data_IF_534790968566
#
_entry.id   IF_534790968566
#
_cell.length_a   1.000
_cell.length_b   1.000
_cell.length_c   1.000
_cell.angle_alpha   90.00
_cell.angle_beta   90.00
_cell.angle_gamma   90.00
#
_symmetry.space_group_name_H-M   'P 1'
#
loop_
_entity.id
_entity.type
_entity.pdbx_description
1 polymer ?
#
# COMPACT_ATOMS: atom_id res chain seq x y z
N UNK A 1 44.25 -26.92 5.68
CA UNK A 1 43.71 -26.03 4.74
C UNK A 1 42.10 -25.61 5.02
N UNK A 2 41.62 -24.15 5.58
CA UNK A 2 40.07 -23.79 6.83
C UNK A 2 39.81 -22.83 5.39
N UNK A 3 40.31 -22.61 4.59
CA UNK A 3 40.12 -21.71 3.28
C UNK A 3 39.08 -22.10 2.08
N UNK A 4 38.19 -23.14 2.13
CA UNK A 4 37.37 -23.12 1.05
C UNK A 4 35.28 -23.11 1.96
N UNK A 5 35.66 -23.31 3.38
CA UNK A 5 34.44 -23.23 4.20
C UNK A 5 33.46 -21.80 4.50
N UNK A 6 34.16 -20.85 3.66
CA UNK A 6 34.22 -19.20 4.01
C UNK A 6 33.10 -19.17 2.70
N UNK A 7 33.32 -19.54 1.26
CA UNK A 7 32.79 -19.30 0.23
C UNK A 7 31.03 -19.92 -0.15
N UNK A 8 30.94 -20.80 0.86
CA UNK A 8 29.54 -21.11 0.57
C UNK A 8 28.52 -20.05 1.17
N UNK A 9 29.01 -19.31 2.69
CA UNK A 9 28.06 -18.52 3.32
C UNK A 9 27.90 -17.20 2.65
N UNK A 10 28.53 -17.20 1.37
CA UNK A 10 28.57 -15.51 0.91
C UNK A 10 27.79 -15.23 -0.37
N UNK A 11 26.64 -16.35 -0.38
CA UNK A 11 25.78 -16.54 -1.33
C UNK A 11 24.69 -16.94 -1.09
N UNK A 12 24.12 -16.70 0.29
CA UNK A 12 22.44 -16.52 0.61
C UNK A 12 22.17 -15.11 0.85
N UNK A 13 22.82 -14.26 0.08
CA UNK A 13 22.06 -12.84 -0.16
C UNK A 13 20.43 -13.43 -0.82
N UNK A 14 19.85 -13.73 0.47
CA UNK A 14 18.07 -14.04 0.50
C UNK A 14 17.70 -12.49 -0.52
N UNK A 15 17.37 -12.66 -1.73
CA UNK A 15 16.59 -11.32 -2.33
C UNK A 15 15.32 -11.59 -1.91
N UNK A 16 15.05 -11.36 -0.68
CA UNK A 16 13.81 -11.14 -0.07
C UNK A 16 12.80 -10.44 -0.86
N UNK A 17 12.02 -10.43 -2.05
CA UNK A 17 11.18 -8.99 -2.98
C UNK A 17 10.08 -8.84 -1.82
N UNK A 18 10.15 -7.54 -2.36
CA UNK A 18 8.74 -7.00 -1.25
C UNK A 18 7.47 -7.81 -1.43
N UNK A 19 7.12 -7.76 0.06
CA UNK A 19 5.29 -9.23 -0.30
C UNK A 19 4.63 -8.11 0.06
N UNK A 20 3.76 -8.25 -0.60
CA UNK A 20 2.21 -6.99 -0.65
C UNK A 20 1.00 -8.13 -0.48
N UNK A 21 -0.54 -7.91 -0.04
CA UNK A 21 -1.12 -8.40 -0.29
C UNK A 21 -1.76 -7.75 -1.87
N UNK A 22 -2.59 -9.50 -2.09
CA UNK A 22 -2.97 -9.45 -3.39
C UNK A 22 -4.86 -9.66 -3.34
N UNK A 23 -5.60 -9.15 -4.12
CA UNK A 23 -6.86 -9.27 -4.19
C UNK A 23 -7.39 -8.19 -5.14
N UNK A 24 -9.01 -9.02 -5.67
CA UNK A 24 -9.59 -8.06 -6.66
C UNK A 24 -11.07 -7.80 -6.05
N UNK A 25 -11.93 -7.02 -6.31
CA UNK A 25 -13.32 -6.45 -5.56
C UNK A 25 -13.61 -5.94 -4.78
N UNK A 26 -14.50 -5.96 -4.07
CA UNK A 26 -15.08 -4.91 -3.26
C UNK A 26 -14.84 -5.55 -2.51
N UNK A 27 -15.14 -6.65 -1.92
CA UNK A 27 -14.42 -7.08 -0.37
C UNK A 27 -12.52 -6.68 -0.21
N UNK A 28 -12.37 -6.71 -1.20
CA UNK A 28 -10.60 -6.36 -1.04
C UNK A 28 -10.69 -4.61 -0.60
N UNK A 29 -11.93 -3.77 0.11
CA UNK A 29 -11.81 -2.57 0.46
C UNK A 29 -11.46 -2.97 1.68
N UNK A 30 -11.44 -4.01 2.46
CA UNK A 30 -11.72 -3.93 4.29
C UNK A 30 -10.27 -4.52 4.15
N UNK A 31 -9.58 -4.35 5.71
CA UNK A 31 -8.18 -4.64 6.13
C UNK A 31 -7.95 -6.55 5.83
N UNK A 32 -7.51 -6.81 4.54
CA UNK A 32 -6.70 -8.40 4.16
C UNK A 32 -6.22 -9.38 5.67
N UNK A 33 -6.37 -8.79 6.66
CA UNK A 33 -5.50 -9.53 7.82
C UNK A 33 -6.63 -10.35 8.15
N UNK A 34 -6.27 -11.86 8.17
CA UNK A 34 -7.12 -12.71 8.37
C UNK A 34 -8.18 -13.12 7.32
N UNK A 35 -8.23 -12.15 6.40
CA UNK A 35 -9.18 -12.93 5.55
C UNK A 35 -8.79 -14.16 3.78
N UNK A 36 -9.63 -15.14 3.93
CA UNK A 36 -9.07 -15.95 2.97
C UNK A 36 -9.00 -16.04 1.67
N UNK A 37 -9.79 -14.90 1.78
CA UNK A 37 -9.97 -14.39 0.34
C UNK A 37 -8.85 -13.50 -0.54
N UNK A 38 -8.20 -13.19 0.93
CA UNK A 38 -7.28 -12.11 0.39
C UNK A 38 -5.76 -13.10 0.21
N UNK A 39 -4.77 -12.99 -0.77
CA UNK A 39 -3.55 -13.73 -0.82
C UNK A 39 -2.47 -12.99 -0.59
N UNK A 40 -1.41 -13.62 -0.67
CA UNK A 40 0.07 -12.51 -0.52
C UNK A 40 0.67 -12.22 -1.86
N UNK A 41 1.69 -12.19 -2.36
CA UNK A 41 2.45 -11.79 -3.29
C UNK A 41 3.98 -11.44 -3.12
N UNK A 42 4.95 -12.03 -4.08
CA UNK A 42 6.21 -11.46 -3.78
C UNK A 42 6.47 -10.53 -4.82
N UNK A 43 6.68 -9.28 -5.19
CA UNK A 43 7.31 -8.24 -5.94
C UNK A 43 8.90 -8.30 -6.44
N UNK A 44 8.72 -7.75 -7.98
CA UNK A 44 9.94 -8.05 -8.59
C UNK A 44 10.76 -7.22 -8.17
N UNK A 45 12.06 -6.26 -7.99
CA UNK A 45 13.22 -5.11 -8.13
C UNK A 45 12.24 -3.98 -8.90
N UNK A 46 12.19 -3.20 -8.25
CA UNK A 46 11.84 -1.43 -8.96
C UNK A 46 10.40 -1.70 -8.45
N UNK A 47 9.78 -2.49 -8.41
CA UNK A 47 8.21 -2.86 -7.59
C UNK A 47 7.71 -2.26 -6.61
N UNK A 48 6.36 -1.66 -6.19
CA UNK A 48 6.23 -1.02 -5.02
C UNK A 48 4.56 -1.98 -3.98
N UNK A 49 4.23 -2.11 -3.23
CA UNK A 49 2.83 -2.18 -3.13
C UNK A 49 1.92 -1.18 -3.77
N UNK A 50 0.90 -1.76 -4.25
CA UNK A 50 -0.22 -0.79 -4.71
C UNK A 50 -1.67 -1.03 -3.98
N UNK A 51 -2.64 -0.29 -3.71
CA UNK A 51 -3.78 -0.14 -3.72
C UNK A 51 -4.85 0.44 -4.55
N UNK A 52 -5.61 0.29 -5.08
CA UNK A 52 -6.46 0.73 -5.95
C UNK A 52 -7.97 0.96 -5.66
N UNK A 53 -8.32 1.68 -5.49
CA UNK A 53 -9.86 1.66 -5.45
C UNK A 53 -10.39 2.53 -6.77
N UNK A 54 -11.31 1.97 -7.62
CA UNK A 54 -11.78 2.10 -8.71
C UNK A 54 -13.22 2.62 -8.60
N UNK A 55 -13.69 3.35 -9.46
CA UNK A 55 -15.21 3.91 -9.14
C UNK A 55 -15.21 4.54 -10.60
N UNK A 56 -16.69 3.83 -11.02
CA UNK A 56 -17.22 4.67 -12.79
C UNK A 56 -19.12 4.30 -12.37
N UNK A 57 -19.42 5.12 -13.59
CA UNK A 57 -20.92 4.82 -13.62
C UNK A 57 -20.93 4.46 -14.98
N UNK A 58 -21.71 2.94 -14.59
CA UNK A 58 -21.85 1.95 -16.65
C UNK A 58 -22.90 2.40 -17.04
N UNK A 59 -22.90 2.59 -18.57
CA UNK A 59 -23.86 2.96 -19.72
C UNK A 59 -25.81 2.48 -18.78
N UNK A 60 -25.71 1.86 -17.93
CA UNK A 60 -27.12 2.16 -17.18
C UNK A 60 -27.03 2.85 -16.21
N UNK A 61 -26.30 3.72 -15.86
CA UNK A 61 -26.55 4.92 -14.67
C UNK A 61 -25.82 3.88 -13.59
N UNK A 62 -26.18 2.58 -13.65
CA UNK A 62 -25.18 1.94 -12.11
C UNK A 62 -23.53 1.99 -11.87
N UNK A 63 -23.79 2.55 -10.94
CA UNK A 63 -22.14 2.28 -10.15
C UNK A 63 -21.57 0.69 -9.77
N UNK A 64 -20.37 1.17 -10.49
CA UNK A 64 -19.59 0.08 -10.14
C UNK A 64 -18.16 0.75 -9.38
N UNK A 65 -17.96 -0.17 -8.69
CA UNK A 65 -16.98 -0.18 -7.53
C UNK A 65 -15.72 -1.35 -7.33
N UNK A 66 -14.93 -1.19 -7.19
CA UNK A 66 -13.72 -2.27 -7.37
C UNK A 66 -12.62 -1.83 -6.26
N UNK A 67 -12.18 -2.71 -5.78
CA UNK A 67 -10.78 -2.49 -4.80
C UNK A 67 -9.83 -3.94 -5.44
N UNK A 68 -8.53 -2.99 -5.73
CA UNK A 68 -7.48 -3.99 -6.13
C UNK A 68 -6.20 -3.81 -5.11
N UNK A 69 -5.49 -5.36 -5.11
CA UNK A 69 -4.38 -5.07 -4.35
C UNK A 69 -3.26 -5.83 -4.88
N UNK A 70 -2.32 -4.98 -5.27
CA UNK A 70 -0.95 -5.85 -5.60
C UNK A 70 0.40 -5.43 -5.82
N UNK A 71 1.51 -6.17 -6.24
CA UNK A 71 2.84 -5.39 -7.00
C UNK A 71 1.82 -4.37 -8.35
N UNK A 72 3.03 -3.00 -8.25
CA UNK A 72 3.02 -2.10 -9.12
C UNK A 72 3.80 -2.85 -10.23
N UNK A 73 3.33 -1.85 -11.58
CA UNK A 73 4.38 -2.84 -12.73
C UNK A 73 5.90 -1.39 -12.52
N UNK A 74 6.80 -1.67 -11.57
CA UNK A 74 7.68 -0.78 -11.46
C UNK A 74 7.23 0.47 -10.90
N UNK A 75 7.85 1.85 -10.73
CA UNK A 75 7.68 2.46 -9.14
C UNK A 75 6.23 2.82 -9.57
N UNK A 76 5.59 3.18 -8.40
CA UNK A 76 3.96 3.25 -8.08
C UNK A 76 3.91 5.14 -7.21
N UNK A 77 3.04 5.59 -8.42
CA UNK A 77 2.15 6.99 -7.81
C UNK A 77 1.44 6.95 -7.47
N UNK A 78 1.26 7.47 -6.36
CA UNK A 78 0.34 7.88 -5.29
C UNK A 78 -0.69 8.81 -6.27
N UNK A 79 -1.86 8.39 -6.64
CA UNK A 79 -3.09 9.65 -7.09
C UNK A 79 -4.06 10.07 -6.12
N UNK A 80 -4.11 11.10 -5.52
CA UNK A 80 -4.36 11.82 -4.07
C UNK A 80 -6.01 11.90 -4.52
N UNK A 81 -6.72 12.63 -3.62
CA UNK A 81 -8.12 12.50 -3.55
C UNK A 81 -8.84 13.80 -4.23
N UNK A 82 -7.78 14.84 -4.71
CA UNK A 82 -8.63 15.63 -5.44
C UNK A 82 -8.44 15.39 -6.95
N UNK A 83 -7.53 14.51 -7.46
CA UNK A 83 -7.24 14.16 -8.35
C UNK A 83 -8.45 13.19 -8.85
N UNK A 84 -8.91 12.57 -7.95
CA UNK A 84 -9.75 11.29 -7.89
C UNK A 84 -11.26 12.28 -8.03
N UNK A 85 -11.66 12.89 -7.23
CA UNK A 85 -12.84 14.26 -7.16
C UNK A 85 -12.45 14.73 -8.56
N UNK A 86 -11.63 15.27 -8.72
CA UNK A 86 -11.86 16.05 -10.54
C UNK A 86 -11.96 15.18 -11.47
N UNK A 87 -11.42 13.64 -11.30
CA UNK A 87 -11.88 12.99 -12.11
C UNK A 87 -13.46 12.68 -12.13
N UNK A 88 -13.63 12.46 -11.48
CA UNK A 88 -15.77 12.60 -10.91
C UNK A 88 -16.40 13.31 -11.07
N UNK A 89 -15.70 14.28 -11.31
CA UNK A 89 -16.42 15.77 -11.46
C UNK A 89 -16.77 15.82 -12.99
N UNK A 90 -16.23 14.90 -13.52
CA UNK A 90 -16.24 15.15 -15.15
C UNK A 90 -16.51 13.84 -15.81
N UNK A 91 -18.43 13.77 -16.09
CA UNK A 91 -19.06 12.75 -16.41
C UNK A 91 -18.69 11.99 -17.80
N UNK A 92 -17.70 12.58 -18.24
CA UNK A 92 -17.68 12.04 -19.80
C UNK A 92 -16.17 11.15 -19.36
N UNK A 93 -15.08 11.45 -18.75
CA UNK A 93 -14.16 10.07 -18.05
C UNK A 93 -14.35 9.46 -17.01
N UNK A 94 -15.34 9.64 -16.28
CA UNK A 94 -16.37 8.93 -15.02
C UNK A 94 -17.19 7.50 -15.66
N UNK A 95 -18.25 7.85 -16.70
CA UNK A 95 -18.77 7.23 -17.20
C UNK A 95 -17.79 6.28 -18.20
N UNK A 96 -16.83 6.72 -18.90
CA UNK A 96 -16.02 5.84 -20.01
C UNK A 96 -15.31 5.18 -19.25
N UNK A 97 -14.24 5.94 -18.77
CA UNK A 97 -12.56 5.17 -18.00
C UNK A 97 -12.88 4.92 -16.97
N UNK A 98 -13.21 5.60 -15.96
CA UNK A 98 -13.88 5.36 -14.68
C UNK A 98 -12.70 5.84 -14.05
N UNK A 99 -12.71 6.40 -12.73
CA UNK A 99 -12.30 7.20 -11.49
C UNK A 99 -11.36 6.37 -10.73
N UNK A 100 -10.04 6.06 -10.47
CA UNK A 100 -9.11 5.65 -9.85
C UNK A 100 -8.32 6.36 -8.43
N UNK A 101 -8.31 5.85 -7.37
CA UNK A 101 -7.59 6.24 -5.97
C UNK A 101 -6.50 5.32 -6.03
N UNK A 102 -5.47 5.64 -6.14
CA UNK A 102 -4.01 4.89 -6.19
C UNK A 102 -3.31 5.42 -4.76
N UNK A 103 -2.76 4.36 -3.91
CA UNK A 103 -1.93 4.66 -3.04
C UNK A 103 -0.79 3.53 -2.72
N UNK A 104 0.17 3.99 -3.50
CA UNK A 104 1.40 3.51 -2.95
C UNK A 104 2.40 3.16 -1.94
N UNK A 105 2.96 2.23 -1.79
CA UNK A 105 4.27 2.15 -0.43
C UNK A 105 5.25 1.44 -0.72
N UNK A 106 6.88 1.93 -0.39
CA UNK A 106 7.81 0.86 -1.06
C UNK A 106 8.32 0.48 0.57
N UNK A 107 9.05 -0.17 0.49
CA UNK A 107 10.15 -0.72 1.37
C UNK A 107 9.34 -1.68 2.95
N UNK A 108 7.91 -1.70 2.90
CA UNK A 108 7.46 -2.33 3.78
C UNK A 108 6.95 -3.58 3.55
N UNK A 109 6.68 -4.29 3.58
CA UNK A 109 6.18 -5.64 3.49
C UNK A 109 4.58 -5.51 4.05
N UNK A 110 3.80 -5.98 2.68
CA UNK A 110 2.33 -5.60 3.17
C UNK A 110 1.47 -4.46 4.10
N UNK A 111 2.37 -3.45 3.30
CA UNK A 111 1.63 -2.22 3.60
C UNK A 111 0.20 -1.97 2.92
N UNK A 112 0.29 -2.43 2.20
CA UNK A 112 -1.14 -1.98 1.21
C UNK A 112 -2.32 -2.53 1.82
N UNK A 113 -1.98 -3.05 3.53
CA UNK A 113 -3.29 -3.49 4.00
C UNK A 113 -4.54 -2.66 4.03
N UNK A 114 -3.94 -1.55 4.73
CA UNK A 114 -4.94 -0.11 4.53
C UNK A 114 -4.26 1.24 4.73
N UNK A 115 -5.13 2.19 3.97
CA UNK A 115 -4.41 3.66 4.14
C UNK A 115 -4.07 3.85 5.36
N UNK A 116 -2.70 3.59 5.76
CA UNK A 116 -2.42 4.37 7.29
C UNK A 116 -2.58 5.83 6.89
N UNK A 117 -3.98 6.10 7.19
CA UNK A 117 -4.19 7.65 7.89
C UNK A 117 -3.04 7.78 8.64
N UNK A 118 -1.56 9.12 8.20
CA UNK A 118 -0.72 9.62 9.23
C UNK A 118 -1.29 9.48 10.48
N UNK A 119 -1.27 8.62 11.37
CA UNK A 119 -1.36 8.69 12.70
C UNK A 119 0.02 9.21 12.95
N UNK A 120 0.23 10.40 12.87
CA UNK A 120 1.58 11.43 13.19
C UNK A 120 2.33 10.59 14.36
N UNK A 121 3.30 9.84 13.81
CA UNK A 121 4.39 9.35 14.46
C UNK A 121 5.39 10.52 15.94
N UNK A 122 4.82 11.42 15.54
CA UNK A 122 5.38 13.10 15.37
C UNK A 122 4.79 13.04 16.83
N UNK A 123 3.80 12.45 17.20
CA UNK A 123 2.78 12.63 18.65
C UNK A 123 3.58 11.52 19.69
N UNK A 124 3.97 10.64 19.59
CA UNK A 124 4.61 9.88 20.52
C UNK A 124 6.04 9.90 21.35
N UNK A 125 6.97 11.01 20.23
CA UNK A 125 7.87 11.42 20.52
C UNK A 125 8.03 12.97 21.50
N UNK A 126 6.80 13.51 21.37
CA UNK A 126 6.77 14.85 22.18
C UNK A 126 6.18 14.36 23.23
N UNK A 127 5.30 13.15 23.78
CA UNK A 127 5.00 12.41 25.06
C UNK A 127 6.20 12.20 25.68
N UNK A 128 6.90 10.96 25.14
CA UNK A 128 8.32 11.49 26.05
C UNK A 128 8.58 12.26 26.30
N UNK A 129 9.02 13.14 25.36
CA UNK A 129 10.29 14.39 26.04
C UNK A 129 9.39 15.21 27.39
N UNK A 130 8.26 15.46 26.93
CA UNK A 130 7.48 16.11 27.99
C UNK A 130 7.47 15.79 29.59
N UNK A 131 7.35 13.92 29.58
CA UNK A 131 7.25 13.00 30.67
C UNK A 131 8.26 13.58 31.37
N UNK A 132 10.23 13.10 30.97
CA UNK A 132 11.35 13.12 30.91
C UNK A 132 11.52 14.43 31.77
N UNK A 133 10.93 16.12 30.80
CA UNK A 133 10.96 17.11 31.47
C UNK A 133 10.44 16.99 32.92
N UNK A 134 8.91 16.90 33.05
CA UNK A 134 8.54 16.49 34.10
C UNK A 134 9.09 15.93 35.64
N UNK A 135 9.41 15.17 35.58
CA UNK A 135 10.35 14.28 36.14
C UNK A 135 11.75 15.34 36.87
N UNK A 136 12.39 15.72 35.80
CA UNK A 136 13.22 16.44 35.74
C UNK A 136 13.40 17.60 36.85
N UNK A 137 11.87 18.01 37.35
CA UNK A 137 11.56 19.52 37.71
C UNK A 137 10.73 19.09 38.81
N UNK A 138 10.79 18.23 40.02
CA UNK A 138 10.66 17.51 40.56
C UNK A 138 11.43 17.10 41.79
#
# INVERSE_FOLDING_TARGET
>A
MKLYFLWLLGFIMYCTGLECWKCIGEWCRDNPVGDYRVSKTSCQPRESCMKVYYRMYDNTSRLYESVTRSCSMGKCVSLGIDQFTDCMANPRIYQIDGCSLRSCCDNEDLCNSTAKHLTNQSVILLNTILTVLFIRFR
#
